data_IF_923012208724
#
_entry.id   IF_923012208724
#
_cell.length_a   1.000
_cell.length_b   1.000
_cell.length_c   1.000
_cell.angle_alpha   90.00
_cell.angle_beta   90.00
_cell.angle_gamma   90.00
#
_symmetry.space_group_name_H-M   'P 1'
#
loop_
_entity.id
_entity.type
_entity.pdbx_description
1 polymer ?
#
# COMPACT_ATOMS: atom_id res chain seq x y z
N UNK A 1 86.49 31.57 -26.01
CA UNK A 1 86.21 30.51 -25.39
C UNK A 1 84.42 31.09 -24.74
N UNK A 2 83.52 30.10 -25.71
CA UNK A 2 82.34 30.75 -24.72
C UNK A 2 81.63 29.72 -23.97
N UNK A 3 81.18 29.37 -22.92
CA UNK A 3 80.54 28.46 -22.37
C UNK A 3 79.12 28.75 -22.68
N UNK A 4 78.03 27.76 -23.20
CA UNK A 4 77.01 28.05 -23.51
C UNK A 4 76.19 27.14 -22.12
N UNK A 5 75.28 28.01 -20.82
CA UNK A 5 75.07 27.77 -20.06
C UNK A 5 73.83 27.02 -20.56
N UNK A 6 73.40 25.98 -20.93
CA UNK A 6 71.79 25.15 -21.54
C UNK A 6 71.22 25.18 -19.97
N UNK A 7 69.75 25.58 -20.49
CA UNK A 7 69.28 26.59 -20.14
C UNK A 7 67.87 25.59 -19.86
N UNK A 8 67.75 24.83 -18.39
CA UNK A 8 67.04 24.08 -17.81
C UNK A 8 65.76 24.08 -18.32
N UNK A 9 64.74 22.91 -19.06
CA UNK A 9 63.57 23.26 -19.64
C UNK A 9 62.88 21.95 -18.93
N UNK A 10 61.57 23.13 -18.24
CA UNK A 10 60.90 22.75 -17.16
C UNK A 10 60.71 21.36 -17.63
N UNK A 11 60.42 20.03 -16.72
CA UNK A 11 59.73 18.98 -16.99
C UNK A 11 58.12 19.55 -17.33
N UNK A 12 57.75 19.83 -18.44
CA UNK A 12 56.47 19.78 -18.49
C UNK A 12 55.95 18.33 -17.94
N UNK A 13 55.37 18.22 -17.03
CA UNK A 13 54.42 16.82 -16.60
C UNK A 13 53.91 16.23 -18.35
N UNK A 14 54.57 15.40 -18.60
CA UNK A 14 53.41 14.57 -19.91
C UNK A 14 52.14 13.97 -18.86
N UNK A 15 51.04 15.43 -19.55
CA UNK A 15 49.52 14.79 -19.28
C UNK A 15 49.45 13.79 -20.33
N UNK A 16 49.44 12.36 -19.64
CA UNK A 16 49.19 11.21 -20.58
C UNK A 16 47.81 11.60 -20.80
N UNK A 17 47.37 11.63 -21.85
CA UNK A 17 45.95 12.29 -22.35
C UNK A 17 45.67 10.52 -21.95
N UNK A 18 45.17 10.10 -21.17
CA UNK A 18 44.15 8.74 -21.17
C UNK A 18 43.46 8.71 -21.64
N UNK A 19 43.53 7.99 -22.76
CA UNK A 19 41.89 7.83 -24.11
C UNK A 19 40.97 7.48 -22.91
N UNK A 20 40.02 8.14 -22.57
CA UNK A 20 38.69 7.74 -21.87
C UNK A 20 37.87 6.97 -22.61
N UNK A 21 37.55 6.80 -23.85
CA UNK A 21 37.28 5.72 -25.11
C UNK A 21 37.11 4.36 -24.52
N UNK A 22 38.22 3.64 -24.41
CA UNK A 22 38.02 2.03 -23.80
C UNK A 22 37.39 2.23 -22.62
N UNK A 23 37.68 3.12 -21.63
CA UNK A 23 37.08 3.12 -20.32
C UNK A 23 35.14 3.41 -20.39
N UNK A 24 34.96 3.84 -21.23
CA UNK A 24 33.48 4.21 -21.21
C UNK A 24 32.75 3.47 -22.04
N UNK A 25 33.70 2.51 -23.11
CA UNK A 25 32.80 1.90 -23.55
C UNK A 25 32.50 0.12 -22.62
N UNK A 26 34.19 -0.32 -21.54
CA UNK A 26 33.41 -0.81 -20.58
C UNK A 26 32.45 -0.80 -20.09
N UNK A 27 32.36 0.27 -19.57
CA UNK A 27 31.60 1.32 -18.36
C UNK A 27 30.07 1.07 -19.30
N UNK A 28 29.80 1.08 -20.69
CA UNK A 28 28.87 1.21 -21.02
C UNK A 28 27.99 -0.27 -21.12
N UNK A 29 28.91 -1.28 -21.71
CA UNK A 29 28.81 -2.91 -21.92
C UNK A 29 28.36 -3.52 -20.42
N UNK A 30 29.26 -2.78 -19.36
CA UNK A 30 28.46 -3.36 -17.98
C UNK A 30 27.13 -2.73 -17.87
N UNK A 31 27.29 -1.60 -17.80
CA UNK A 31 25.76 -0.92 -17.31
C UNK A 31 24.93 -1.73 -18.52
N UNK A 32 24.91 -1.69 -19.67
CA UNK A 32 23.63 -2.52 -20.47
C UNK A 32 23.98 -4.09 -19.90
N UNK A 33 24.92 -5.04 -19.95
CA UNK A 33 24.62 -5.97 -18.98
C UNK A 33 23.86 -5.93 -17.64
N UNK A 34 24.15 -5.18 -16.76
CA UNK A 34 23.26 -5.05 -15.84
C UNK A 34 22.01 -4.80 -15.46
N UNK A 35 21.46 -3.80 -16.76
CA UNK A 35 19.94 -3.60 -16.84
C UNK A 35 19.35 -4.72 -17.37
N UNK A 36 20.09 -5.34 -18.81
CA UNK A 36 19.49 -7.00 -18.68
C UNK A 36 19.57 -8.10 -18.13
N UNK A 37 20.42 -8.57 -17.13
CA UNK A 37 20.61 -9.00 -15.83
C UNK A 37 19.87 -8.71 -14.61
N UNK A 38 19.31 -7.49 -14.62
CA UNK A 38 18.07 -7.46 -13.60
C UNK A 38 17.11 -8.14 -13.81
N UNK A 39 17.12 -8.88 -13.02
CA UNK A 39 15.54 -10.01 -13.22
C UNK A 39 14.02 -8.92 -12.69
N UNK A 40 13.63 -8.56 -13.80
CA UNK A 40 12.19 -7.75 -13.29
C UNK A 40 11.52 -8.51 -12.58
N UNK A 41 11.37 -7.86 -11.21
CA UNK A 41 10.70 -8.99 -10.19
C UNK A 41 8.97 -8.67 -10.65
N UNK A 42 8.51 -8.87 -11.30
CA UNK A 42 6.80 -9.37 -11.66
C UNK A 42 6.60 -9.46 -10.38
N UNK A 43 6.52 -8.88 -9.29
CA UNK A 43 5.17 -9.04 -8.75
C UNK A 43 4.24 -10.05 -8.60
N UNK A 44 4.73 -11.58 -9.12
CA UNK A 44 3.54 -12.68 -9.16
C UNK A 44 2.80 -12.73 -7.77
N UNK A 45 1.43 -12.29 -7.61
CA UNK A 45 1.10 -12.30 -6.90
C UNK A 45 0.46 -13.66 -6.90
N UNK A 46 0.79 -14.38 -5.63
CA UNK A 46 0.56 -15.78 -6.20
C UNK A 46 -1.26 -16.00 -5.72
N UNK A 47 -1.89 -15.73 -7.08
CA UNK A 47 -2.88 -16.28 -6.56
C UNK A 47 -3.12 -17.35 -6.81
N UNK A 48 -2.84 -18.16 -5.23
CA UNK A 48 -3.58 -19.17 -5.15
C UNK A 48 -4.88 -19.86 -5.33
N UNK A 49 -5.28 -19.95 -6.67
CA UNK A 49 -6.64 -20.97 -7.13
C UNK A 49 -6.52 -22.32 -6.24
N UNK A 50 -7.34 -22.18 -5.79
CA UNK A 50 -7.58 -23.28 -5.06
C UNK A 50 -8.69 -24.32 -6.14
N UNK A 51 -7.78 -25.09 -6.56
CA UNK A 51 -7.67 -26.19 -7.68
C UNK A 51 -9.32 -27.02 -6.91
N UNK A 52 -9.76 -26.98 -6.92
CA UNK A 52 -11.41 -27.52 -5.81
C UNK A 52 -12.22 -26.39 -5.36
N UNK A 53 -13.58 -27.06 -5.31
CA UNK A 53 -14.10 -25.95 -4.86
C UNK A 53 -14.25 -26.13 -3.29
N UNK A 54 -14.37 -25.19 -2.84
CA UNK A 54 -13.82 -25.61 -1.01
C UNK A 54 -15.66 -25.70 -1.30
N UNK A 55 -16.24 -26.80 0.10
CA UNK A 55 -17.34 -26.88 0.44
C UNK A 55 -17.17 -25.32 0.57
N UNK A 56 -18.94 -25.41 0.18
CA UNK A 56 -19.60 -23.96 0.75
C UNK A 56 -19.15 -23.99 2.56
N UNK A 57 -19.31 -22.52 2.42
CA UNK A 57 -18.95 -22.91 3.97
C UNK A 57 -20.24 -22.69 4.48
N UNK A 58 -20.47 -23.46 5.97
CA UNK A 58 -22.01 -24.50 6.29
C UNK A 58 -22.42 -23.05 6.88
N UNK A 59 -22.36 -22.21 6.70
CA UNK A 59 -23.03 -20.61 7.31
C UNK A 59 -22.61 -19.87 6.54
N UNK A 60 -23.55 -18.77 5.86
CA UNK A 60 -22.85 -17.80 4.94
C UNK A 60 -22.45 -16.57 5.99
N UNK A 61 -21.09 -16.04 6.07
CA UNK A 61 -21.14 -15.36 7.24
C UNK A 61 -21.99 -14.05 7.27
N UNK A 62 -22.39 -13.80 8.96
CA UNK A 62 -23.13 -12.57 9.47
C UNK A 62 -22.62 -11.57 9.12
N UNK A 63 -23.42 -10.61 8.55
CA UNK A 63 -22.65 -9.25 7.48
C UNK A 63 -23.79 -8.25 8.64
N UNK A 64 -22.67 -7.28 9.40
CA UNK A 64 -23.27 -6.10 10.45
C UNK A 64 -22.99 -4.89 9.13
N UNK A 65 -24.09 -4.16 8.85
CA UNK A 65 -23.86 -3.01 7.50
C UNK A 65 -23.95 -1.64 8.96
N UNK A 66 -23.02 -0.90 8.48
CA UNK A 66 -23.09 0.46 9.19
C UNK A 66 -23.28 1.21 8.10
N UNK A 67 -24.38 1.95 8.10
CA UNK A 67 -24.15 3.18 6.86
C UNK A 67 -24.16 4.58 7.83
N UNK A 68 -23.16 5.45 7.02
CA UNK A 68 -23.14 6.90 7.19
C UNK A 68 -24.01 7.92 6.49
N UNK A 69 -24.69 8.43 7.12
CA UNK A 69 -25.05 9.30 6.25
C UNK A 69 -24.77 10.54 6.12
N UNK A 70 -25.29 11.39 5.07
CA UNK A 70 -24.87 12.57 4.39
C UNK A 70 -24.81 13.94 5.88
N UNK A 71 -25.81 14.05 6.79
CA UNK A 71 -25.88 14.47 8.13
C UNK A 71 -25.16 14.24 9.29
N UNK A 72 -24.49 13.15 9.30
CA UNK A 72 -23.39 12.06 10.42
C UNK A 72 -24.52 11.08 10.84
N UNK A 73 -25.64 10.57 10.46
CA UNK A 73 -26.20 10.13 11.33
C UNK A 73 -25.89 8.40 11.00
N UNK A 74 -25.83 7.87 11.98
CA UNK A 74 -24.70 6.57 11.92
C UNK A 74 -26.00 5.53 12.13
N UNK A 75 -26.27 4.44 10.97
CA UNK A 75 -27.39 3.41 10.80
C UNK A 75 -26.51 1.99 10.78
N UNK A 76 -26.63 0.98 11.94
CA UNK A 76 -26.67 -0.28 12.12
C UNK A 76 -27.86 -0.77 11.70
N UNK A 77 -27.10 -1.71 10.88
CA UNK A 77 -28.76 -2.70 9.95
C UNK A 77 -29.43 -2.13 10.38
N UNK A 78 -29.39 -0.90 9.19
CA UNK A 78 -30.99 -0.23 8.91
C UNK A 78 -31.37 0.84 10.16
N UNK A 79 -31.35 0.61 11.32
CA UNK A 79 -31.78 1.46 12.57
C UNK A 79 -30.51 2.41 13.02
N UNK A 80 -31.31 3.64 13.15
CA UNK A 80 -30.25 4.84 13.95
C UNK A 80 -29.96 4.45 15.26
N UNK A 81 -28.47 4.58 15.10
CA UNK A 81 -27.83 4.29 16.37
C UNK A 81 -27.07 5.61 16.67
N UNK A 82 -26.96 6.21 17.97
CA UNK A 82 -26.40 7.34 18.84
C UNK A 82 -24.59 6.45 18.73
N UNK A 83 -23.90 7.40 19.28
CA UNK A 83 -22.42 6.90 19.12
C UNK A 83 -22.12 6.02 20.55
N UNK A 84 -22.55 5.81 21.05
CA UNK A 84 -22.80 5.33 22.99
C UNK A 84 -23.43 3.82 22.38
N UNK A 85 -24.07 4.32 21.86
CA UNK A 85 -24.88 2.38 21.15
C UNK A 85 -23.98 1.52 20.34
N UNK A 86 -23.18 2.46 19.12
CA UNK A 86 -22.46 1.82 18.19
C UNK A 86 -21.15 1.12 19.27
N UNK A 87 -20.59 2.07 19.61
CA UNK A 87 -19.56 1.53 19.91
C UNK A 87 -19.74 0.20 21.09
N UNK A 88 -20.81 0.26 21.77
CA UNK A 88 -21.49 -0.66 22.55
C UNK A 88 -21.59 -1.96 21.75
N UNK A 89 -22.25 -2.28 20.43
CA UNK A 89 -22.08 -3.14 19.26
C UNK A 89 -20.81 -3.20 18.64
N UNK A 90 -19.86 -2.20 18.72
CA UNK A 90 -18.36 -2.50 18.47
C UNK A 90 -17.81 -3.53 19.15
N UNK A 91 -17.59 -3.25 20.48
CA UNK A 91 -16.87 -4.19 21.84
C UNK A 91 -17.78 -5.12 21.86
N UNK A 92 -19.13 -5.69 21.49
CA UNK A 92 -19.58 -6.70 21.49
C UNK A 92 -18.64 -7.87 20.17
N UNK A 93 -18.71 -7.07 19.29
CA UNK A 93 -17.61 -7.64 17.96
C UNK A 93 -16.21 -7.93 18.82
N UNK A 94 -15.57 -6.82 18.79
CA UNK A 94 -14.44 -7.56 19.53
C UNK A 94 -14.03 -8.20 20.34
N UNK A 95 -14.71 -8.42 21.10
CA UNK A 95 -14.90 -9.92 22.10
C UNK A 95 -15.11 -10.97 22.09
N UNK A 96 -15.77 -11.07 20.53
CA UNK A 96 -15.81 -12.74 19.67
C UNK A 96 -13.85 -13.12 19.11
N UNK A 97 -13.97 -14.23 19.09
CA UNK A 97 -12.91 -14.92 18.04
C UNK A 97 -12.73 -14.23 16.76
N UNK A 98 -11.49 -13.81 16.52
CA UNK A 98 -11.49 -13.56 15.07
C UNK A 98 -12.41 -14.19 13.88
N UNK A 99 -11.89 -15.86 14.04
CA UNK A 99 -13.24 -16.80 13.19
C UNK A 99 -14.67 -16.42 13.50
N UNK A 100 -14.97 -15.98 14.35
CA UNK A 100 -16.64 -15.57 15.05
C UNK A 100 -17.20 -14.38 14.99
N UNK A 101 -15.71 -13.38 14.34
CA UNK A 101 -16.37 -12.17 14.26
C UNK A 101 -17.25 -12.29 13.02
N UNK A 102 -18.72 -11.32 13.25
CA UNK A 102 -19.22 -10.89 11.66
C UNK A 102 -18.46 -10.22 11.10
N UNK A 103 -18.51 -9.90 9.34
CA UNK A 103 -18.06 -9.17 8.62
C UNK A 103 -18.79 -7.37 9.44
N UNK A 104 -17.96 -6.79 9.08
CA UNK A 104 -18.70 -5.07 9.65
C UNK A 104 -18.37 -4.67 8.08
N UNK A 105 -19.96 -4.06 7.25
CA UNK A 105 -19.39 -3.68 6.22
C UNK A 105 -19.73 -1.97 6.29
N UNK A 106 -18.63 -0.84 6.12
CA UNK A 106 -19.21 0.32 6.31
C UNK A 106 -19.52 0.79 5.09
N UNK A 107 -20.71 1.53 4.91
CA UNK A 107 -20.96 2.35 3.58
C UNK A 107 -21.06 3.17 4.32
N UNK A 108 -20.92 4.34 2.82
CA UNK A 108 -20.39 5.99 3.19
C UNK A 108 -21.55 6.75 2.22
N UNK A 109 -22.74 7.68 2.56
CA UNK A 109 -23.52 8.31 1.56
C UNK A 109 -21.96 9.14 0.87
N UNK A 110 -22.12 9.25 0.10
CA UNK A 110 -21.61 10.30 -1.13
C UNK A 110 -21.45 11.61 -0.57
N UNK A 111 -22.50 12.45 0.32
CA UNK A 111 -22.47 13.77 0.83
C UNK A 111 -21.25 14.03 1.96
N UNK A 112 -21.64 12.39 3.17
CA UNK A 112 -20.90 12.19 4.27
C UNK A 112 -19.83 12.62 4.44
N UNK A 113 -19.73 13.27 5.67
CA UNK A 113 -18.38 14.37 5.95
C UNK A 113 -17.18 12.67 6.29
N UNK A 114 -16.09 13.20 5.58
CA UNK A 114 -15.20 11.99 5.71
C UNK A 114 -14.63 11.65 7.13
N UNK A 115 -14.38 12.83 8.15
CA UNK A 115 -14.60 12.98 9.46
C UNK A 115 -15.39 11.58 10.12
N UNK A 116 -16.21 11.95 10.13
CA UNK A 116 -17.43 10.82 10.65
C UNK A 116 -17.44 9.32 9.84
N UNK A 117 -16.88 8.89 8.58
CA UNK A 117 -17.00 7.87 8.25
C UNK A 117 -15.21 7.35 8.93
N UNK A 118 -13.98 8.45 9.29
CA UNK A 118 -13.04 7.95 9.35
C UNK A 118 -13.25 7.51 11.21
N UNK A 119 -13.78 8.24 11.71
CA UNK A 119 -14.28 8.36 13.46
C UNK A 119 -14.85 6.59 13.50
N UNK A 120 -15.90 5.88 13.26
CA UNK A 120 -16.32 5.10 12.53
C UNK A 120 -15.58 3.72 12.40
N UNK A 121 -14.65 4.22 11.75
CA UNK A 121 -13.31 3.32 11.40
C UNK A 121 -12.44 3.20 12.31
N UNK A 122 -11.88 4.23 12.84
CA UNK A 122 -11.38 4.37 13.84
C UNK A 122 -11.67 3.18 15.02
N UNK A 123 -12.89 3.80 15.36
CA UNK A 123 -13.40 2.88 16.59
C UNK A 123 -13.43 1.84 16.46
N UNK A 124 -14.17 1.12 15.62
CA UNK A 124 -14.16 -0.23 15.18
C UNK A 124 -13.01 -0.81 15.02
N UNK A 125 -11.71 -0.38 14.41
CA UNK A 125 -10.74 -0.90 15.16
C UNK A 125 -10.26 -1.02 16.60
N UNK A 126 -10.08 0.10 16.67
CA UNK A 126 -9.88 0.50 18.72
C UNK A 126 -10.53 -0.76 19.37
N UNK A 127 -11.89 -1.20 18.92
CA UNK A 127 -12.52 -2.27 19.87
C UNK A 127 -12.39 -3.85 19.50
N UNK A 128 -11.44 -3.56 18.28
CA UNK A 128 -10.65 -4.76 18.11
C UNK A 128 -11.35 -5.54 16.86
N UNK A 129 -12.49 -4.90 16.02
CA UNK A 129 -12.65 -5.32 14.77
C UNK A 129 -11.73 -5.93 13.49
N UNK A 130 -11.97 -6.96 13.47
CA UNK A 130 -10.73 -7.29 12.35
C UNK A 130 -11.17 -7.81 10.87
N UNK A 131 -12.24 -7.90 10.75
CA UNK A 131 -13.05 -8.18 9.59
C UNK A 131 -14.08 -6.91 9.15
N UNK A 132 -13.47 -5.94 8.92
CA UNK A 132 -13.91 -4.29 8.45
C UNK A 132 -13.67 -4.24 7.14
N UNK A 133 -14.87 -3.99 6.15
CA UNK A 133 -14.71 -3.16 4.67
C UNK A 133 -15.91 -2.65 4.37
N UNK A 134 -14.77 -1.14 3.49
CA UNK A 134 -15.73 -0.20 3.44
C UNK A 134 -16.29 -1.07 1.79
N UNK A 135 -17.62 -0.72 1.83
CA UNK A 135 -18.54 -0.77 0.62
C UNK A 135 -18.93 0.65 -0.20
N UNK A 136 -18.10 0.68 -0.86
CA UNK A 136 -18.66 1.75 -2.01
C UNK A 136 -20.09 1.72 -2.61
N UNK A 137 -20.94 1.94 -2.32
CA UNK A 137 -22.05 1.43 -2.92
C UNK A 137 -22.62 2.62 -4.10
N UNK A 138 -21.95 2.30 -5.50
CA UNK A 138 -21.99 3.99 -6.36
C UNK A 138 -23.76 3.80 -6.66
N UNK A 139 -24.65 3.04 -6.14
CA UNK A 139 -25.85 3.41 -6.54
C UNK A 139 -26.79 3.81 -5.69
N UNK A 140 -26.62 4.84 -5.55
CA UNK A 140 -27.14 6.11 -4.95
C UNK A 140 -27.43 6.98 -5.71
N UNK A 141 -28.42 6.98 -7.07
CA UNK A 141 -28.69 7.83 -8.00
C UNK A 141 -30.00 8.65 -6.91
#
# INVERSE_FOLDING_TARGET
MAMNIGKGEGEQGDFLDINMTPLIDVMLVLLTMLIITLPIQTHAVKIDMPVGHPPPPPTPPIVDNILVDFDGTIYWNNQAVDWKTLDAYLYQQGQKMVEDQDEIHITANRLAKYDTVAKVMADAQRRGAVKIGIVNTNNYI
#
